data_IF_550859934278
#
_entry.id   IF_550859934278
#
_cell.length_a   1.000
_cell.length_b   1.000
_cell.length_c   1.000
_cell.angle_alpha   90.00
_cell.angle_beta   90.00
_cell.angle_gamma   90.00
#
_symmetry.space_group_name_H-M   'P 1'
#
loop_
_entity.id
_entity.type
_entity.pdbx_description
1 polymer ?
#
# COMPACT_ATOMS: atom_id res chain seq x y z
N UNK A 1 -41.03 8.79 28.32
CA UNK A 1 -40.89 8.43 26.74
C UNK A 1 -41.57 9.96 26.47
N UNK A 2 -40.25 11.05 25.99
CA UNK A 2 -41.25 12.31 25.44
C UNK A 2 -41.68 12.15 23.89
N UNK A 3 -42.64 12.79 23.82
CA UNK A 3 -43.19 12.85 22.14
C UNK A 3 -42.34 13.04 21.11
N UNK A 4 -41.42 13.89 21.88
CA UNK A 4 -40.39 14.62 20.33
C UNK A 4 -39.36 13.36 20.23
N UNK A 5 -38.58 12.93 20.70
CA UNK A 5 -38.14 11.31 20.85
C UNK A 5 -38.38 10.45 19.61
N UNK A 6 -40.33 10.47 19.98
CA UNK A 6 -40.77 9.29 19.06
C UNK A 6 -40.77 10.19 17.50
N UNK A 7 -40.72 11.09 16.91
CA UNK A 7 -40.28 11.82 15.74
C UNK A 7 -39.59 11.30 15.01
N UNK A 8 -38.22 11.54 15.50
CA UNK A 8 -36.84 11.74 15.56
C UNK A 8 -36.14 9.69 15.50
N UNK A 9 -37.00 9.26 15.91
CA UNK A 9 -36.91 8.02 15.95
C UNK A 9 -37.56 7.43 14.93
N UNK A 10 -39.15 8.07 14.61
CA UNK A 10 -39.54 7.38 13.41
C UNK A 10 -38.70 7.71 11.73
N UNK A 11 -38.44 8.71 12.22
CA UNK A 11 -37.47 9.38 10.66
C UNK A 11 -36.22 8.97 10.67
N UNK A 12 -35.04 8.78 11.74
CA UNK A 12 -34.22 7.54 11.42
C UNK A 12 -34.62 6.27 10.87
N UNK A 13 -35.35 6.22 11.00
CA UNK A 13 -35.94 4.62 10.84
C UNK A 13 -36.08 4.92 9.66
N UNK A 14 -37.43 5.46 9.05
CA UNK A 14 -37.68 5.50 7.33
C UNK A 14 -36.14 5.87 6.67
N UNK A 15 -35.47 6.78 7.22
CA UNK A 15 -34.30 6.96 6.20
C UNK A 15 -33.07 5.57 6.13
N UNK A 16 -33.18 4.95 7.33
CA UNK A 16 -32.17 3.64 7.27
C UNK A 16 -32.78 2.70 6.78
N UNK A 17 -34.29 2.64 6.86
CA UNK A 17 -35.49 1.90 5.82
C UNK A 17 -35.13 1.66 4.27
N UNK A 18 -35.16 2.82 3.93
CA UNK A 18 -34.58 3.75 2.34
C UNK A 18 -33.28 3.02 1.86
N UNK A 19 -32.29 3.52 3.31
CA UNK A 19 -30.73 2.92 2.66
C UNK A 19 -30.40 1.75 2.48
N UNK A 20 -30.94 0.90 3.14
CA UNK A 20 -31.21 -0.53 2.92
C UNK A 20 -31.75 -1.26 1.82
N UNK A 21 -33.26 -1.10 1.37
CA UNK A 21 -33.90 -1.27 0.21
C UNK A 21 -33.23 -0.74 -0.72
N UNK A 22 -32.29 0.48 -0.90
CA UNK A 22 -31.14 0.76 -1.62
C UNK A 22 -29.89 0.10 -2.27
N UNK A 23 -29.48 -0.52 -1.01
CA UNK A 23 -28.39 -1.63 -0.50
C UNK A 23 -29.11 -2.74 -1.61
N UNK A 24 -29.79 -3.60 -0.97
CA UNK A 24 -30.61 -4.48 -1.47
C UNK A 24 -30.46 -4.27 -3.31
N UNK A 25 -31.13 -3.32 -3.75
CA UNK A 25 -31.22 -2.87 -5.42
C UNK A 25 -30.33 -2.87 -6.11
N UNK A 26 -29.14 -2.14 -5.36
CA UNK A 26 -28.31 -2.22 -5.63
C UNK A 26 -27.01 -3.71 -5.53
N UNK A 27 -27.22 -4.56 -4.48
CA UNK A 27 -26.76 -5.62 -4.96
C UNK A 27 -27.50 -6.46 -5.98
N UNK A 28 -28.73 -6.89 -5.89
CA UNK A 28 -29.41 -7.50 -6.83
C UNK A 28 -29.18 -7.06 -8.37
N UNK A 29 -28.94 -5.94 -8.82
CA UNK A 29 -28.57 -5.10 -9.73
C UNK A 29 -27.26 -6.27 -9.81
N UNK A 30 -25.93 -6.26 -9.39
CA UNK A 30 -24.85 -6.23 -8.88
C UNK A 30 -24.85 -7.93 -9.08
N UNK A 31 -25.39 -8.75 -8.71
CA UNK A 31 -25.73 -9.84 -8.82
C UNK A 31 -26.53 -10.54 -10.25
N UNK A 32 -27.26 -10.03 -10.82
CA UNK A 32 -27.67 -9.68 -12.21
C UNK A 32 -26.80 -9.80 -12.76
N UNK A 33 -25.67 -8.60 -12.96
CA UNK A 33 -25.18 -8.31 -13.54
C UNK A 33 -23.57 -9.40 -14.07
N UNK A 34 -23.10 -9.69 -12.22
CA UNK A 34 -22.45 -11.05 -12.72
C UNK A 34 -23.04 -12.52 -13.55
N UNK A 35 -23.92 -12.92 -13.00
CA UNK A 35 -24.68 -13.61 -13.63
C UNK A 35 -24.87 -13.63 -15.32
N UNK A 36 -24.91 -12.64 -15.63
CA UNK A 36 -24.35 -12.43 -17.24
C UNK A 36 -23.20 -12.66 -17.61
N UNK A 37 -22.76 -14.13 -18.21
CA UNK A 37 -21.25 -14.21 -18.62
C UNK A 37 -21.98 -14.13 -19.91
N UNK A 38 -20.71 -13.57 -20.54
CA UNK A 38 -20.31 -13.27 -22.08
C UNK A 38 -19.83 -14.86 -22.59
N UNK A 39 -20.44 -15.14 -23.74
CA UNK A 39 -19.51 -16.48 -24.49
C UNK A 39 -18.31 -16.34 -24.05
N UNK A 40 -17.55 -17.48 -23.65
CA UNK A 40 -16.14 -17.56 -24.00
C UNK A 40 -15.75 -17.56 -25.54
N UNK A 41 -14.83 -16.41 -25.54
CA UNK A 41 -14.39 -16.15 -26.77
C UNK A 41 -13.08 -17.69 -27.60
N UNK A 42 -13.33 -17.40 -28.75
CA UNK A 42 -12.57 -18.36 -29.34
C UNK A 42 -11.28 -18.21 -29.28
N UNK A 43 -10.30 -19.48 -28.95
CA UNK A 43 -9.23 -19.58 -28.60
C UNK A 43 -7.93 -18.90 -29.59
N UNK A 44 -8.40 -18.68 -30.79
CA UNK A 44 -7.44 -18.29 -31.86
C UNK A 44 -8.09 -16.64 -31.70
N UNK A 45 -9.21 -16.31 -31.34
CA UNK A 45 -9.40 -14.79 -31.01
C UNK A 45 -8.67 -13.87 -29.75
N UNK A 46 -8.51 -15.11 -28.95
CA UNK A 46 -7.77 -14.41 -27.53
C UNK A 46 -6.48 -14.69 -27.90
N UNK A 47 -5.67 -15.29 -28.91
CA UNK A 47 -4.47 -15.38 -28.76
C UNK A 47 -3.96 -14.16 -29.95
N UNK A 48 -4.88 -13.73 -31.03
CA UNK A 48 -5.02 -12.19 -31.67
C UNK A 48 -4.65 -11.09 -31.05
N UNK A 49 -6.04 -11.65 -29.76
CA UNK A 49 -5.75 -10.41 -29.16
C UNK A 49 -4.54 -9.99 -28.02
N UNK A 50 -4.29 -11.00 -27.51
CA UNK A 50 -2.93 -11.11 -26.88
C UNK A 50 -1.68 -10.57 -27.68
N UNK A 51 -1.64 -10.80 -29.10
CA UNK A 51 -0.36 -10.67 -29.83
C UNK A 51 -0.62 -8.82 -29.84
N UNK A 52 -1.56 -8.13 -30.20
CA UNK A 52 -1.78 -7.13 -30.31
C UNK A 52 -2.03 -5.74 -29.00
N UNK A 53 -1.70 -6.66 -27.95
CA UNK A 53 -1.75 -6.16 -26.55
C UNK A 53 -0.55 -4.82 -26.13
N UNK A 54 0.56 -5.21 -26.56
CA UNK A 54 1.71 -4.32 -26.43
C UNK A 54 1.31 -3.39 -27.48
N UNK A 55 1.06 -3.23 -29.06
CA UNK A 55 0.84 -2.26 -29.27
C UNK A 55 -0.22 -1.32 -28.85
N UNK A 56 -1.48 -1.72 -28.32
CA UNK A 56 -2.13 -1.08 -27.77
C UNK A 56 -1.88 -0.66 -26.34
N UNK A 57 -0.81 -1.29 -25.77
CA UNK A 57 -0.63 -0.68 -24.35
C UNK A 57 0.11 0.81 -24.87
N UNK A 58 1.11 0.82 -25.49
CA UNK A 58 2.08 2.34 -26.03
C UNK A 58 1.33 2.94 -26.64
N UNK A 59 0.55 2.81 -27.34
CA UNK A 59 -0.84 3.40 -27.92
C UNK A 59 -0.34 4.62 -27.18
N UNK A 60 -0.13 6.01 -27.81
CA UNK A 60 -0.66 7.56 -27.46
C UNK A 60 -2.19 7.63 -27.02
N UNK A 61 -2.94 6.86 -27.97
CA UNK A 61 -4.48 7.27 -27.47
C UNK A 61 -4.99 6.64 -26.47
N UNK A 62 -4.55 5.39 -26.10
CA UNK A 62 -4.55 4.73 -24.81
C UNK A 62 -4.48 5.71 -23.64
N UNK A 63 -5.63 5.76 -22.84
CA UNK A 63 -5.06 6.81 -21.93
C UNK A 63 -5.04 6.54 -20.21
N UNK A 64 -3.97 6.50 -19.40
CA UNK A 64 -3.64 6.00 -18.16
C UNK A 64 -5.27 4.90 -17.60
N UNK A 65 -6.20 5.63 -17.87
CA UNK A 65 -7.40 5.01 -17.26
C UNK A 65 -8.08 3.57 -18.22
N UNK A 66 -7.75 3.69 -19.41
CA UNK A 66 -7.76 2.17 -19.94
C UNK A 66 -7.09 1.35 -19.30
N UNK A 67 -5.47 1.93 -19.07
CA UNK A 67 -4.48 0.77 -18.94
C UNK A 67 -4.51 0.16 -17.69
N UNK A 68 -5.30 0.97 -16.70
CA UNK A 68 -5.74 0.55 -15.88
C UNK A 68 -6.87 -0.68 -16.13
N UNK A 69 -8.12 -0.62 -16.53
CA UNK A 69 -9.21 -1.07 -16.94
C UNK A 69 -8.97 -2.31 -17.50
N UNK A 70 -7.53 -2.54 -18.49
CA UNK A 70 -7.15 -3.51 -19.24
C UNK A 70 -6.38 -4.61 -17.76
N UNK A 71 -5.58 -3.79 -16.78
CA UNK A 71 -4.77 -4.53 -16.31
C UNK A 71 -6.12 -5.19 -14.90
N UNK A 72 -6.92 -4.78 -14.59
CA UNK A 72 -8.25 -5.53 -14.20
C UNK A 72 -8.90 -6.39 -14.81
N UNK A 73 -9.21 -6.68 -16.02
CA UNK A 73 -9.72 -7.83 -16.39
C UNK A 73 -8.65 -9.36 -16.51
N UNK A 74 -7.93 -8.80 -15.91
CA UNK A 74 -5.94 -10.16 -16.00
C UNK A 74 -5.99 -9.94 -14.43
N UNK A 75 -5.71 -9.29 -13.05
CA UNK A 75 -5.03 -9.28 -12.00
C UNK A 75 -6.43 -9.40 -11.56
N UNK A 76 -6.85 -10.70 -10.49
CA UNK A 76 -7.05 -10.84 -9.36
C UNK A 76 -7.22 -9.81 -7.78
N UNK A 77 -5.44 -9.98 -7.46
CA UNK A 77 -5.39 -8.99 -6.67
C UNK A 77 -4.10 -8.61 -6.86
N UNK A 78 -3.90 -7.81 -5.84
CA UNK A 78 -2.12 -7.37 -5.27
C UNK A 78 -2.02 -7.72 -3.62
N UNK A 79 -1.34 -7.91 -3.77
CA UNK A 79 -0.69 -8.00 -2.16
C UNK A 79 0.45 -7.01 -2.08
N UNK A 80 1.14 -6.40 -0.82
CA UNK A 80 1.91 -5.80 -0.84
C UNK A 80 2.16 -6.25 1.04
N UNK A 81 3.51 -6.71 0.85
CA UNK A 81 4.22 -7.13 2.27
C UNK A 81 5.60 -6.19 2.25
N UNK A 82 5.51 -5.69 3.14
CA UNK A 82 6.45 -4.51 3.63
C UNK A 82 7.02 -5.48 4.41
N UNK A 83 8.57 -5.10 4.40
CA UNK A 83 9.67 -5.61 5.10
C UNK A 83 10.22 -4.92 6.49
N UNK A 84 10.08 -5.80 6.91
CA UNK A 84 10.16 -4.55 8.18
C UNK A 84 12.09 -3.97 8.51
N UNK A 85 12.95 -4.51 7.71
CA UNK A 85 14.18 -3.44 7.79
C UNK A 85 14.55 -3.64 6.24
N UNK A 86 13.64 -3.46 5.28
CA UNK A 86 13.99 -2.69 4.05
C UNK A 86 13.26 -1.82 3.86
N UNK A 87 13.88 -0.67 2.65
CA UNK A 87 13.24 0.05 2.00
C UNK A 87 12.39 -0.79 0.73
N UNK A 88 12.72 -2.38 0.54
CA UNK A 88 12.40 -2.77 -0.65
C UNK A 88 10.62 -2.78 0.26
N UNK A 89 9.37 -3.32 -1.13
CA UNK A 89 8.37 -3.59 -0.85
C UNK A 89 8.26 -4.72 -2.14
N UNK A 90 8.04 -5.60 -1.17
CA UNK A 90 7.29 -7.36 -2.25
C UNK A 90 6.12 -7.03 -2.44
N UNK A 91 5.60 -7.33 -3.77
CA UNK A 91 4.34 -6.74 -4.39
C UNK A 91 4.33 -8.59 -4.84
N UNK A 92 2.96 -9.37 -4.20
CA UNK A 92 2.45 -10.40 -5.33
C UNK A 92 1.39 -9.95 -6.20
N UNK A 93 1.32 -10.22 -7.19
CA UNK A 93 0.53 -10.08 -7.98
C UNK A 93 -0.24 -11.53 -8.38
N UNK A 94 -1.83 -11.47 -8.14
CA UNK A 94 -2.65 -12.82 -8.25
C UNK A 94 -3.39 -12.67 -9.90
N UNK A 95 -3.07 -13.64 -10.46
CA UNK A 95 -3.86 -13.37 -11.84
C UNK A 95 -5.36 -14.25 -11.82
N UNK A 96 -5.87 -13.69 -12.73
CA UNK A 96 -7.57 -14.78 -12.57
C UNK A 96 -7.36 -15.71 -13.06
N UNK A 97 -6.30 -16.50 -13.92
CA UNK A 97 -5.63 -17.98 -14.01
C UNK A 97 -5.58 -18.16 -13.19
N UNK A 98 -4.96 -18.08 -11.93
CA UNK A 98 -4.61 -18.49 -10.65
C UNK A 98 -3.12 -18.52 -10.87
N UNK A 99 -2.41 -18.25 -11.57
CA UNK A 99 -1.05 -17.78 -11.82
C UNK A 99 -0.35 -16.92 -10.28
N UNK A 100 0.85 -16.93 -9.78
CA UNK A 100 1.07 -15.69 -9.19
C UNK A 100 2.48 -15.17 -9.40
N UNK A 101 3.08 -13.99 -9.81
CA UNK A 101 4.11 -13.41 -9.77
C UNK A 101 4.34 -12.13 -8.67
N UNK A 102 5.88 -12.01 -8.42
CA UNK A 102 6.60 -11.80 -7.59
C UNK A 102 7.01 -10.77 -7.80
N UNK A 103 7.28 -9.21 -7.14
CA UNK A 103 8.27 -7.94 -7.89
C UNK A 103 8.48 -7.93 -5.99
N UNK A 104 10.10 -7.51 -6.40
CA UNK A 104 10.20 -6.76 -5.01
C UNK A 104 11.01 -4.83 -6.17
N UNK A 105 10.19 -4.11 -5.59
CA UNK A 105 10.32 -2.73 -5.38
C UNK A 105 11.06 -2.06 -4.70
N UNK A 106 11.84 -1.10 -5.32
CA UNK A 106 12.58 -0.11 -3.69
C UNK A 106 11.01 0.92 -3.95
N UNK A 107 11.27 1.44 -2.34
CA UNK A 107 9.92 2.46 -1.80
C UNK A 107 10.63 3.53 -2.51
N UNK A 108 9.28 4.15 -3.45
CA UNK A 108 9.60 5.41 -4.07
C UNK A 108 9.43 6.16 -2.89
N UNK A 109 9.94 7.09 -2.37
CA UNK A 109 9.86 8.04 -1.19
C UNK A 109 10.86 8.77 -0.65
N UNK A 110 10.64 9.66 0.79
CA UNK A 110 12.25 9.81 1.52
C UNK A 110 13.00 8.88 2.09
N UNK A 111 12.61 7.35 1.77
CA UNK A 111 13.12 6.42 2.23
C UNK A 111 12.45 5.95 3.71
N UNK A 112 12.79 5.10 4.20
CA UNK A 112 12.24 5.06 5.65
C UNK A 112 13.27 5.87 6.65
N UNK A 113 12.72 6.43 7.92
CA UNK A 113 13.82 6.78 8.63
C UNK A 113 14.60 6.34 9.75
N UNK A 114 15.62 5.91 9.94
CA UNK A 114 15.87 5.23 10.90
C UNK A 114 15.53 5.11 11.95
N UNK A 115 14.77 3.48 12.92
CA UNK A 115 14.05 3.86 14.29
C UNK A 115 15.29 4.62 15.55
N UNK A 116 16.11 4.96 15.31
CA UNK A 116 17.53 5.14 15.89
C UNK A 116 16.70 6.91 16.03
N UNK A 117 16.95 7.21 14.65
CA UNK A 117 16.77 8.41 14.11
C UNK A 117 15.74 8.91 14.67
N UNK A 118 14.54 8.29 14.64
CA UNK A 118 13.03 8.63 14.90
C UNK A 118 13.19 8.79 16.38
N UNK A 119 13.40 8.20 17.28
CA UNK A 119 13.70 7.98 18.61
C UNK A 119 14.27 9.53 18.91
N UNK A 120 14.91 9.94 18.27
CA UNK A 120 16.19 11.12 18.74
C UNK A 120 15.11 12.31 18.25
N UNK A 121 14.23 11.94 17.18
CA UNK A 121 13.41 13.16 16.69
C UNK A 121 12.56 12.91 17.62
N UNK A 122 12.16 11.67 18.05
CA UNK A 122 10.82 11.82 19.04
C UNK A 122 11.49 12.50 20.62
N UNK A 123 12.14 12.33 20.86
CA UNK A 123 12.59 12.97 22.74
C UNK A 123 13.06 14.41 22.42
N UNK A 124 13.84 15.03 21.16
CA UNK A 124 14.00 16.48 21.64
C UNK A 124 13.21 17.19 20.35
N UNK A 125 12.12 16.61 20.06
CA UNK A 125 11.14 16.90 18.90
C UNK A 125 10.64 17.97 19.51
N UNK A 126 10.07 18.28 21.30
CA UNK A 126 9.25 19.05 21.63
C UNK A 126 10.11 20.23 22.17
N UNK A 127 11.72 20.34 22.35
CA UNK A 127 12.42 21.30 23.06
C UNK A 127 13.49 21.76 21.94
N UNK A 128 13.84 21.08 20.91
CA UNK A 128 14.53 21.41 20.07
C UNK A 128 13.85 21.64 18.67
N UNK A 129 15.06 22.22 18.10
CA UNK A 129 14.59 23.28 16.63
C UNK A 129 15.43 21.82 15.56
N UNK A 130 14.58 22.22 14.36
CA UNK A 130 14.75 21.63 13.53
C UNK A 130 16.68 21.26 13.27
N UNK A 131 16.97 22.43 13.26
CA UNK A 131 18.74 22.59 13.17
C UNK A 131 19.31 21.71 13.93
N UNK A 132 19.46 22.02 15.19
CA UNK A 132 20.00 20.91 16.39
C UNK A 132 19.59 19.98 16.70
N UNK A 133 18.51 19.19 15.67
CA UNK A 133 18.21 17.77 15.66
C UNK A 133 18.69 17.73 14.91
N UNK A 134 18.64 17.85 13.60
CA UNK A 134 19.75 17.68 12.34
C UNK A 134 21.39 17.37 12.90
N UNK A 135 21.96 18.13 12.90
CA UNK A 135 23.22 18.65 13.97
C UNK A 135 23.45 16.89 14.82
N UNK A 136 22.49 16.76 15.66
CA UNK A 136 22.38 16.02 17.07
C UNK A 136 22.78 14.47 15.88
N UNK A 137 21.85 14.28 15.01
CA UNK A 137 21.39 12.96 13.93
C UNK A 137 22.69 12.73 13.25
N UNK A 138 23.04 14.35 12.48
CA UNK A 138 24.48 13.69 12.39
C UNK A 138 25.99 13.40 13.00
N UNK A 139 25.92 14.30 14.03
CA UNK A 139 26.63 13.61 15.05
C UNK A 139 26.48 12.42 15.49
N UNK A 140 25.74 11.47 15.48
CA UNK A 140 25.21 10.32 15.77
C UNK A 140 25.74 9.45 14.79
N UNK A 141 26.04 9.61 13.89
CA UNK A 141 26.13 9.33 12.51
C UNK A 141 25.40 8.66 11.49
N UNK A 142 24.01 8.76 11.81
CA UNK A 142 23.01 8.55 11.58
C UNK A 142 22.73 8.85 9.68
N UNK A 143 22.14 8.22 9.27
CA UNK A 143 21.67 8.55 7.69
C UNK A 143 20.74 8.26 7.67
N UNK A 144 19.55 8.88 6.66
CA UNK A 144 18.32 9.23 5.91
C UNK A 144 18.30 8.02 5.09
N UNK A 145 17.04 7.07 4.86
CA UNK A 145 16.45 5.97 4.30
C UNK A 145 17.03 6.27 2.57
N UNK A 146 17.43 7.41 2.15
CA UNK A 146 18.79 7.36 0.84
C UNK A 146 19.68 7.49 1.30
N UNK A 147 20.55 7.13 2.23
CA UNK A 147 21.62 7.39 2.99
C UNK A 147 22.70 8.50 3.01
N UNK A 148 22.04 9.60 2.94
CA UNK A 148 22.13 11.20 2.78
C UNK A 148 22.57 11.41 3.94
N UNK A 149 23.20 12.48 4.79
CA UNK A 149 23.29 13.52 6.01
C UNK A 149 21.61 13.68 5.91
N UNK A 150 21.69 14.24 7.67
CA UNK A 150 20.29 14.72 7.83
C UNK A 150 20.14 16.72 7.51
N UNK A 151 19.35 16.85 6.81
CA UNK A 151 19.42 18.66 6.77
C UNK A 151 17.90 18.66 8.04
N UNK A 152 17.83 20.14 7.94
CA UNK A 152 16.95 20.88 8.83
C UNK A 152 15.73 20.29 7.87
N UNK A 153 15.55 20.91 6.97
CA UNK A 153 14.65 19.81 5.76
C UNK A 153 14.08 18.51 5.78
N UNK A 154 15.18 17.31 5.64
CA UNK A 154 14.50 16.31 6.26
C UNK A 154 14.02 16.18 7.97
N UNK A 155 14.80 16.89 8.80
CA UNK A 155 13.86 16.70 9.94
C UNK A 155 12.56 17.23 10.02
N UNK A 156 12.30 18.42 9.11
CA UNK A 156 10.76 19.04 9.38
C UNK A 156 9.55 17.94 8.56
N UNK A 157 9.84 17.49 7.63
CA UNK A 157 9.31 16.52 6.93
C UNK A 157 9.29 14.59 7.41
N UNK A 158 10.32 14.45 8.45
CA UNK A 158 9.54 13.26 9.56
C UNK A 158 9.02 13.67 10.27
N UNK A 159 9.32 15.34 11.11
CA UNK A 159 8.00 15.90 11.99
C UNK A 159 6.78 15.84 11.32
N UNK A 160 6.53 15.80 9.86
CA UNK A 160 5.52 16.21 8.98
C UNK A 160 4.92 14.43 9.22
N UNK A 161 5.73 13.60 9.13
CA UNK A 161 4.95 12.29 8.63
C UNK A 161 4.52 11.78 9.70
N UNK A 162 5.58 11.77 11.02
CA UNK A 162 5.45 10.87 12.41
C UNK A 162 4.77 12.24 13.29
N UNK A 163 4.05 13.30 12.83
CA UNK A 163 3.18 14.05 13.76
C UNK A 163 3.86 13.72 15.18
N UNK A 164 5.21 14.76 14.81
CA UNK A 164 6.02 15.16 16.30
C UNK A 164 5.80 16.77 16.04
N UNK A 165 5.36 17.12 16.85
CA UNK A 165 5.00 18.83 17.18
C UNK A 165 6.62 19.56 17.85
N UNK A 166 6.45 20.63 17.17
CA UNK A 166 7.08 21.54 17.72
C UNK A 166 6.77 22.14 19.18
N UNK A 167 7.89 22.69 19.94
CA UNK A 167 7.54 23.99 21.32
C UNK A 167 6.62 24.45 21.45
N UNK A 168 6.74 25.38 19.54
CA UNK A 168 5.75 26.62 19.32
C UNK A 168 4.38 26.13 18.87
N UNK A 169 4.05 24.85 18.80
CA UNK A 169 2.87 24.16 18.70
C UNK A 169 2.24 23.58 19.77
N UNK A 170 3.12 23.33 20.46
CA UNK A 170 2.30 22.34 21.65
C UNK A 170 1.44 24.00 22.74
N UNK A 171 1.93 24.75 22.34
CA UNK A 171 1.84 25.50 23.18
C UNK A 171 0.71 26.20 22.36
N UNK A 172 0.04 25.86 20.94
CA UNK A 172 -1.44 26.54 21.13
C UNK A 172 -2.34 25.41 21.11
N UNK A 173 -1.51 24.03 21.36
CA UNK A 173 -2.76 23.08 21.54
C UNK A 173 -3.54 22.92 23.58
N UNK A 174 -2.41 23.57 24.06
CA UNK A 174 -2.84 23.27 25.51
C UNK A 174 -3.31 24.81 25.56
N UNK A 175 -3.67 25.86 24.85
CA UNK A 175 -4.33 26.71 25.52
C UNK A 175 -5.39 27.01 25.28
N UNK A 176 -6.10 25.56 24.00
CA UNK A 176 -7.59 25.41 24.29
C UNK A 176 -8.16 24.58 24.95
N UNK A 177 -7.44 23.41 25.93
CA UNK A 177 -7.57 23.13 27.01
C UNK A 177 -7.97 23.74 28.23
N UNK A 178 -7.72 24.61 28.66
CA UNK A 178 -7.46 25.33 29.38
C UNK A 178 -9.11 26.38 30.18
N UNK A 179 -9.98 25.23 30.38
CA UNK A 179 -10.93 25.75 31.64
C UNK A 179 -10.86 24.50 33.01
N UNK A 180 -10.31 25.12 33.53
CA UNK A 180 -10.68 24.46 35.14
C UNK A 180 -11.44 24.31 35.74
N UNK A 181 -12.16 23.39 36.14
CA UNK A 181 -12.07 22.34 37.17
C UNK A 181 -12.55 23.22 38.41
N UNK A 182 -13.99 22.51 38.90
CA UNK A 182 -14.03 22.06 40.21
C UNK A 182 -14.74 20.71 40.92
N UNK A 183 -13.82 20.17 41.22
CA UNK A 183 -14.41 18.66 41.69
C UNK A 183 -15.64 18.69 42.81
N UNK A 184 -16.50 17.97 42.52
CA UNK A 184 -17.19 17.91 43.85
C UNK A 184 -17.39 16.14 44.01
N UNK A 185 -16.75 15.98 45.53
CA UNK A 185 -16.43 14.15 46.00
C UNK A 185 -17.43 13.98 46.17
N UNK A 186 -18.42 13.02 45.57
CA UNK A 186 -19.08 12.08 46.37
C UNK A 186 -19.01 10.55 45.95
N UNK A 187 -18.02 9.89 47.04
CA UNK A 187 -18.17 8.03 46.52
C UNK A 187 -18.96 7.24 46.59
N UNK A 188 -19.06 6.50 45.89
CA UNK A 188 -19.46 4.91 45.97
C UNK A 188 -20.50 4.48 45.15
N UNK A 189 -20.73 2.66 45.20
CA UNK A 189 -19.70 1.72 44.42
C UNK A 189 -20.53 0.99 43.11
N UNK A 190 -19.97 -0.04 43.04
CA UNK A 190 -20.41 -1.21 42.09
C UNK A 190 -20.79 -0.96 40.57
N UNK A 191 -20.39 -1.75 39.85
CA UNK A 191 -20.01 -2.96 39.90
C UNK A 191 -19.63 -3.50 38.37
N UNK A 192 -18.39 -4.67 38.41
CA UNK A 192 -17.56 -5.41 37.14
C UNK A 192 -18.27 -6.25 36.66
N UNK A 193 -18.23 -6.01 35.48
CA UNK A 193 -18.45 -6.77 34.10
C UNK A 193 -17.61 -6.75 33.03
N UNK A 194 -16.69 -7.52 33.02
CA UNK A 194 -15.82 -8.10 32.18
C UNK A 194 -16.63 -8.36 30.60
N UNK A 195 -16.31 -7.62 29.38
CA UNK A 195 -16.43 -8.39 27.97
C UNK A 195 -15.16 -8.24 27.04
N UNK A 196 -14.64 -8.80 26.77
CA UNK A 196 -12.91 -8.55 26.02
C UNK A 196 -13.26 -8.21 24.49
N UNK A 197 -12.19 -6.95 24.06
CA UNK A 197 -12.25 -6.83 23.00
C UNK A 197 -11.80 -8.19 21.98
N UNK A 198 -12.79 -9.02 21.40
CA UNK A 198 -11.78 -10.00 19.88
C UNK A 198 -11.20 -8.82 19.33
N UNK A 199 -9.84 -9.75 19.77
CA UNK A 199 -8.79 -9.42 18.39
C UNK A 199 -9.33 -10.57 17.08
N UNK A 200 -9.34 -9.64 15.90
CA UNK A 200 -10.43 -10.36 14.78
C UNK A 200 -8.77 -10.94 14.16
N UNK A 201 -8.82 -12.31 14.50
CA UNK A 201 -7.46 -13.15 13.76
C UNK A 201 -8.48 -13.62 12.49
N UNK A 202 -8.18 -13.48 11.61
CA UNK A 202 -7.49 -13.76 10.08
C UNK A 202 -7.23 -14.91 9.93
N UNK A 203 -8.31 -16.14 8.62
CA UNK A 203 -7.41 -17.41 8.74
C UNK A 203 -6.17 -17.33 7.89
N UNK A 204 -5.32 -18.17 8.20
CA UNK A 204 -3.87 -18.28 7.82
C UNK A 204 -4.48 -18.90 6.26
N UNK A 205 -3.41 -17.96 5.16
CA UNK A 205 -3.67 -18.50 3.76
C UNK A 205 -3.00 -20.26 3.43
N UNK A 206 -3.76 -21.09 2.60
CA UNK A 206 -3.90 -22.04 2.66
C UNK A 206 -2.48 -22.61 1.94
N UNK A 207 -1.60 -23.54 2.65
CA UNK A 207 -0.58 -23.97 1.68
C UNK A 207 -0.38 -24.38 0.28
N UNK A 208 0.84 -24.07 -0.13
CA UNK A 208 0.91 -24.46 -1.21
C UNK A 208 0.77 -25.83 -1.43
N UNK A 209 0.09 -26.26 -3.07
CA UNK A 209 0.22 -27.40 -2.89
C UNK A 209 1.44 -27.63 -3.65
N UNK A 210 2.42 -28.58 -3.40
CA UNK A 210 3.44 -29.35 -4.06
C UNK A 210 2.96 -30.02 -5.16
N UNK A 211 3.44 -29.84 -6.02
CA UNK A 211 3.73 -30.79 -7.57
C UNK A 211 3.17 -30.41 -8.95
N UNK A 212 4.93 -30.05 -9.35
CA UNK A 212 5.57 -30.35 -10.43
C UNK A 212 6.77 -29.86 -10.96
N UNK A 213 7.67 -30.84 -10.18
CA UNK A 213 9.03 -30.36 -10.70
C UNK A 213 9.66 -30.91 -12.20
N UNK A 214 9.32 -29.33 -13.31
CA UNK A 214 9.98 -28.65 -13.97
C UNK A 214 11.45 -29.23 -14.15
N UNK A 215 11.81 -30.13 -14.69
CA UNK A 215 13.51 -30.12 -14.52
C UNK A 215 14.22 -29.30 -15.26
N UNK A 216 15.62 -29.41 -14.57
CA UNK A 216 16.82 -28.56 -14.82
C UNK A 216 17.06 -28.94 -16.49
N UNK A 217 17.66 -28.03 -17.23
CA UNK A 217 18.26 -28.68 -18.40
C UNK A 217 19.50 -28.82 -18.17
N UNK A 218 20.26 -30.16 -18.87
CA UNK A 218 21.64 -30.59 -18.65
C UNK A 218 22.38 -29.52 -19.75
N UNK A 219 23.44 -29.75 -19.07
CA UNK A 219 24.60 -28.61 -19.12
C UNK A 219 25.52 -29.80 -20.72
N UNK A 220 24.83 -29.98 -21.59
CA UNK A 220 25.37 -30.77 -23.17
C UNK A 220 26.79 -29.79 -23.28
N UNK A 221 27.77 -30.47 -23.23
CA UNK A 221 28.97 -30.52 -24.03
C UNK A 221 28.79 -29.51 -25.56
N UNK A 222 29.80 -28.94 -25.67
CA UNK A 222 30.23 -28.54 -27.22
C UNK A 222 31.22 -28.41 -26.91
N UNK A 223 31.71 -28.51 -27.90
CA UNK A 223 33.66 -28.76 -28.17
C UNK A 223 33.89 -27.90 -28.79
N UNK A 224 35.63 -27.78 -28.69
CA UNK A 224 36.15 -26.24 -29.42
C UNK A 224 36.79 -26.47 -31.09
N UNK A 225 36.25 -25.75 -31.85
CA UNK A 225 37.11 -25.57 -32.54
C UNK A 225 37.16 -24.00 -33.33
N UNK A 226 37.85 -22.92 -33.57
CA UNK A 226 39.57 -23.80 -34.28
C UNK A 226 39.23 -22.53 -35.42
N UNK A 227 40.51 -21.81 -35.52
CA UNK A 227 40.63 -20.85 -36.10
C UNK A 227 40.27 -20.02 -37.59
N UNK A 228 39.99 -18.86 -37.72
CA UNK A 228 39.41 -17.85 -38.90
C UNK A 228 39.65 -16.69 -39.08
N UNK A 229 40.97 -16.07 -39.41
CA UNK A 229 41.70 -14.88 -39.10
C UNK A 229 41.40 -14.51 -40.11
N UNK A 230 40.33 -13.67 -41.06
CA UNK A 230 40.70 -12.54 -42.12
C UNK A 230 39.93 -10.96 -42.10
N UNK A 231 40.55 -10.21 -42.46
CA UNK A 231 40.46 -9.11 -42.55
C UNK A 231 39.85 -8.42 -43.74
N UNK A 232 38.68 -7.39 -43.97
CA UNK A 232 39.56 -6.08 -44.77
C UNK A 232 37.88 -5.79 -44.86
N UNK A 233 38.36 -4.07 -44.50
CA UNK A 233 38.02 -3.24 -45.65
C UNK A 233 35.87 -2.46 -45.46
N UNK A 234 36.49 -1.32 -44.83
CA UNK A 234 35.04 -0.23 -45.56
C UNK A 234 35.81 0.05 -46.94
N UNK A 235 34.71 0.18 -48.21
CA UNK A 235 34.70 2.11 -47.68
C UNK A 235 33.39 2.55 -48.09
N UNK A 236 33.03 3.93 -48.06
CA UNK A 236 32.75 4.62 -48.47
C UNK A 236 31.03 5.16 -49.52
N UNK A 237 30.37 6.08 -49.01
CA UNK A 237 29.84 7.04 -49.80
C UNK A 237 29.16 6.70 -50.91
N UNK A 238 27.74 6.81 -51.18
CA UNK A 238 26.94 7.37 -51.55
C UNK A 238 25.54 8.05 -51.06
#
# INVERSE_FOLDING_TARGET
>A
MEPENRLVARTLETRWETKLAALAEAEAALATARAVKPPVPDHEALRALAADLPRLWDAPTTSPRDRKRLLRTLIADVTLLLEQDSDAVRIGVRWHTGATDELVVERRGPGRTPPQALAIVRQYGATHSNVEIAQMLNDAGLRTGKNLGFTPRHVAAVRGIYKIFTPRTVAVGMARSGSSRQPNNSVSPLTQSTTGCATGRFPPAPAPVAGASLGRPDSGDLPAEGRGLVAAQAPTVR
#
